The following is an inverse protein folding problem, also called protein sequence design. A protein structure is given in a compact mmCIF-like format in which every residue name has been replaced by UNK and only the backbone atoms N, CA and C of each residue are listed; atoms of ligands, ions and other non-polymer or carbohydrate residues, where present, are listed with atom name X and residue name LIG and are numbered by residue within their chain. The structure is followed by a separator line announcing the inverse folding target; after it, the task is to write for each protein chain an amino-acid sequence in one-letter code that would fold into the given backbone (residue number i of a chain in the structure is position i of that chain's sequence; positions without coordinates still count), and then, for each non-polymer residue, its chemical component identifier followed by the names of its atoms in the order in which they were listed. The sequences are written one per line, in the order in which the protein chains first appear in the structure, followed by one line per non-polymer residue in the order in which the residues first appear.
data_IF_957758353419
#
_entry.id   IF_957758353419
#
_cell.length_a   1.000
_cell.length_b   1.000
_cell.length_c   1.000
_cell.angle_alpha   90.00
_cell.angle_beta   90.00
_cell.angle_gamma   90.00
#
_symmetry.space_group_name_H-M   'P 1'
#
loop_
_entity.id
_entity.type
_entity.pdbx_description
1 polymer ?
#
# COMPACT_ATOMS: atom_id res chain seq x y z
N UNK A 1 -15.21 -4.63 -11.50
CA UNK A 1 -16.60 -4.77 -10.46
C UNK A 1 -15.88 -4.03 -9.95
N UNK A 2 -14.99 -4.72 -8.38
CA UNK A 2 -14.74 -4.37 -6.96
C UNK A 2 -14.25 -2.55 -7.11
N UNK A 3 -12.99 -2.21 -8.33
CA UNK A 3 -13.28 -0.71 -8.15
C UNK A 3 -14.35 -0.26 -8.15
N UNK A 4 -15.47 -0.32 -8.97
CA UNK A 4 -16.77 0.44 -8.73
C UNK A 4 -17.02 0.10 -7.65
N UNK A 5 -17.38 -1.27 -6.79
CA UNK A 5 -18.22 -1.22 -5.05
C UNK A 5 -17.26 -0.50 -4.43
N UNK A 6 -16.23 -0.38 -4.40
CA UNK A 6 -15.51 0.39 -3.23
C UNK A 6 -15.48 1.80 -3.96
N UNK A 7 -15.56 2.02 -4.64
CA UNK A 7 -15.92 3.61 -5.18
C UNK A 7 -16.89 4.16 -4.71
N UNK A 8 -18.42 3.05 -4.72
CA UNK A 8 -19.56 3.45 -4.22
C UNK A 8 -19.74 3.14 -2.72
N UNK A 9 -18.34 3.21 -1.97
CA UNK A 9 -18.38 3.33 -0.37
C UNK A 9 -18.34 1.91 -0.23
N UNK A 10 -18.73 0.64 -0.65
CA UNK A 10 -18.94 -0.63 -0.22
C UNK A 10 -16.84 -1.29 0.45
N UNK A 11 -17.22 -1.65 1.26
CA UNK A 11 -15.93 -2.38 1.94
C UNK A 11 -15.97 -4.04 0.68
N UNK A 12 -14.79 -4.27 0.29
CA UNK A 12 -15.00 -5.46 -0.48
C UNK A 12 -13.61 -6.21 -0.10
N UNK A 13 -14.13 -7.58 0.22
CA UNK A 13 -13.25 -8.69 0.89
C UNK A 13 -13.15 -9.82 -0.19
N UNK A 14 -11.96 -10.39 -0.23
CA UNK A 14 -12.02 -11.31 -1.46
C UNK A 14 -10.91 -12.57 -0.77
N UNK A 15 -11.44 -13.49 -1.08
CA UNK A 15 -10.15 -14.25 -0.80
C UNK A 15 -8.93 -14.89 -1.84
N UNK A 16 -8.09 -14.87 -1.20
CA UNK A 16 -6.71 -15.38 -2.08
C UNK A 16 -6.54 -16.20 -3.20
N UNK A 17 -7.57 -16.84 -2.84
CA UNK A 17 -7.41 -18.29 -3.35
C UNK A 17 -6.75 -19.57 -2.53
N UNK A 18 -7.17 -21.03 -3.32
CA UNK A 18 -6.66 -22.36 -2.37
C UNK A 18 -5.13 -22.67 -3.21
N UNK A 19 -4.66 -22.00 -3.75
CA UNK A 19 -3.60 -22.50 -4.73
C UNK A 19 -2.49 -22.34 -4.07
N UNK A 20 -1.93 -22.22 -2.94
CA UNK A 20 -0.79 -22.10 -2.84
C UNK A 20 0.12 -23.07 -2.56
N UNK A 21 -0.23 -24.02 -2.98
CA UNK A 21 0.82 -25.39 -2.98
C UNK A 21 0.53 -26.37 -4.86
N UNK A 22 1.89 -27.32 -5.15
CA UNK A 22 1.49 -27.83 -5.94
C UNK A 22 1.10 -29.00 -5.58
N UNK A 23 1.06 -29.99 -6.19
CA UNK A 23 0.29 -31.49 -6.11
C UNK A 23 1.31 -32.24 -5.28
N UNK A 24 2.54 -32.00 -5.11
CA UNK A 24 3.95 -32.58 -4.40
C UNK A 24 4.04 -31.49 -3.39
N UNK A 25 3.03 -30.73 -2.57
CA UNK A 25 3.50 -30.22 -1.57
C UNK A 25 4.35 -28.83 -1.59
N UNK A 26 5.07 -28.69 -2.61
CA UNK A 26 5.89 -27.69 -2.48
C UNK A 26 4.81 -25.98 -2.77
N UNK A 27 5.71 -24.65 -2.34
CA UNK A 27 5.13 -23.62 -2.49
C UNK A 27 4.81 -23.28 -3.64
N UNK A 28 3.93 -22.50 -3.97
CA UNK A 28 3.73 -22.01 -5.40
C UNK A 28 3.21 -20.46 -5.06
N UNK A 29 4.04 -19.61 -5.61
CA UNK A 29 3.69 -18.17 -5.92
C UNK A 29 3.36 -17.61 -6.91
N UNK A 30 2.41 -16.69 -7.16
CA UNK A 30 2.17 -16.13 -8.46
C UNK A 30 0.03 -16.53 -8.25
N UNK A 31 -0.09 -17.22 -6.96
CA UNK A 31 -1.57 -18.12 -7.20
C UNK A 31 -3.01 -17.35 -7.04
N UNK A 32 -2.62 -15.91 -6.61
CA UNK A 32 -3.94 -15.20 -6.18
C UNK A 32 -4.97 -15.14 -7.27
N UNK A 33 -6.23 -15.21 -7.18
CA UNK A 33 -7.11 -15.35 -7.90
C UNK A 33 -8.27 -14.19 -7.95
N UNK A 34 -9.03 -13.64 -8.99
CA UNK A 34 -9.67 -13.27 -8.88
C UNK A 34 -11.08 -13.35 -8.71
N UNK A 35 -11.57 -12.62 -7.39
CA UNK A 35 -11.32 -11.02 -7.46
C UNK A 35 -10.48 -10.68 -6.73
N UNK A 36 -9.49 -11.09 -6.03
CA UNK A 36 -8.62 -10.77 -4.94
C UNK A 36 -7.35 -10.62 -5.59
N UNK A 37 -7.26 -10.13 -6.73
CA UNK A 37 -6.10 -9.41 -7.79
C UNK A 37 -6.17 -8.10 -7.80
N UNK A 38 -7.55 -7.44 -7.37
CA UNK A 38 -8.06 -6.10 -7.32
C UNK A 38 -6.98 -5.27 -6.59
N UNK A 39 -6.23 -4.27 -6.59
CA UNK A 39 -5.91 -3.21 -5.59
C UNK A 39 -6.91 -2.89 -4.75
N UNK A 40 -7.81 -2.67 -5.38
CA UNK A 40 -8.87 -1.90 -4.14
C UNK A 40 -9.81 -2.96 -3.63
N UNK A 41 -9.55 -4.66 -3.98
CA UNK A 41 -9.89 -5.36 -2.90
C UNK A 41 -9.44 -5.78 -1.66
N UNK A 42 -9.27 -6.10 -0.35
CA UNK A 42 -8.88 -6.58 0.97
C UNK A 42 -8.78 -8.05 0.70
N UNK A 43 -8.07 -8.46 0.23
CA UNK A 43 -7.40 -9.77 -0.48
C UNK A 43 -7.31 -10.52 0.82
N UNK A 44 -7.41 -12.07 1.24
CA UNK A 44 -7.37 -12.46 2.58
C UNK A 44 -7.21 -13.91 2.66
N UNK A 45 -5.61 -14.02 2.60
CA UNK A 45 -5.38 -15.58 2.95
C UNK A 45 -5.47 -16.33 4.13
N UNK A 46 -5.18 -17.40 4.41
CA UNK A 46 -5.87 -18.42 5.37
C UNK A 46 -4.44 -18.91 6.17
N UNK A 47 -4.73 -18.90 7.52
CA UNK A 47 -3.92 -19.54 8.58
C UNK A 47 -4.50 -20.60 8.94
N UNK A 48 -4.20 -21.84 9.80
CA UNK A 48 -4.16 -22.92 10.31
C UNK A 48 -3.96 -22.51 12.20
N UNK A 49 -4.92 -22.31 12.43
CA UNK A 49 -5.10 -22.17 14.49
C UNK A 49 -4.52 -22.90 14.74
N UNK A 50 -4.25 -24.24 14.39
CA UNK A 50 -3.84 -25.41 15.26
C UNK A 50 -4.89 -25.72 16.46
N UNK A 51 -6.21 -25.38 16.25
CA UNK A 51 -7.42 -25.32 17.40
C UNK A 51 -6.73 -24.84 18.53
N UNK A 52 -6.42 -23.66 19.10
CA UNK A 52 -5.94 -22.99 20.05
C UNK A 52 -5.94 -21.31 19.85
N UNK A 53 -6.06 -21.06 21.21
CA UNK A 53 -6.38 -19.21 20.98
C UNK A 53 -4.78 -18.99 20.89
N UNK A 54 -3.76 -19.20 21.24
CA UNK A 54 -2.12 -18.74 20.83
C UNK A 54 -2.55 -18.44 19.64
N UNK A 55 -1.10 -17.51 19.41
CA UNK A 55 -0.80 -16.77 18.25
C UNK A 55 0.43 -17.31 17.90
N UNK A 56 0.97 -17.73 18.72
CA UNK A 56 2.31 -17.74 18.19
C UNK A 56 2.48 -19.05 17.85
N UNK A 57 1.58 -20.08 17.39
CA UNK A 57 2.02 -21.11 17.15
C UNK A 57 0.87 -21.40 15.53
N UNK A 58 0.22 -20.24 15.33
CA UNK A 58 -0.59 -20.24 14.53
C UNK A 58 0.52 -20.12 13.12
N UNK A 59 -0.28 -20.70 11.92
CA UNK A 59 0.61 -20.78 10.76
C UNK A 59 -0.16 -20.23 9.54
N UNK A 60 0.52 -19.78 8.56
CA UNK A 60 0.01 -19.37 7.07
C UNK A 60 -0.53 -21.22 6.52
N UNK A 61 -1.75 -21.21 6.31
CA UNK A 61 -2.36 -22.67 5.60
C UNK A 61 -1.39 -22.79 4.24
N UNK A 62 -1.30 -24.01 4.33
CA UNK A 62 -0.53 -24.49 2.87
C UNK A 62 -0.84 -24.48 1.55
N UNK A 63 -2.19 -24.72 1.47
CA UNK A 63 -2.78 -24.50 0.37
C UNK A 63 -3.53 -22.58 0.31
N UNK A 64 -3.13 -21.33 1.26
CA UNK A 64 -3.49 -20.19 0.96
C UNK A 64 -2.61 -19.67 -0.55
N UNK A 65 -3.34 -19.42 -0.70
CA UNK A 65 -2.57 -19.24 -2.31
C UNK A 65 -1.57 -17.91 -1.57
N UNK A 66 -0.26 -17.55 -2.66
CA UNK A 66 0.26 -16.32 -2.80
C UNK A 66 0.72 -15.72 -3.43
N UNK A 67 0.98 -14.22 -3.84
CA UNK A 67 1.59 -13.31 -4.02
C UNK A 67 2.65 -13.67 -4.99
N UNK A 68 3.36 -12.94 -5.75
CA UNK A 68 2.12 -11.59 -6.36
C UNK A 68 1.21 -12.05 -6.88
N UNK A 69 0.73 -10.90 -7.37
CA UNK A 69 -0.80 -11.09 -8.62
C UNK A 69 0.27 -11.44 -9.79
N UNK A 70 -0.50 -12.15 -10.63
CA UNK A 70 0.24 -12.21 -12.19
C UNK A 70 -0.59 -11.92 -13.14
N UNK A 71 -1.75 -10.80 -12.85
CA UNK A 71 -2.66 -9.91 -14.02
C UNK A 71 -1.20 -9.65 -14.94
N UNK A 72 -2.12 -9.27 -16.15
CA UNK A 72 -1.35 -8.52 -16.90
C UNK A 72 -1.93 -8.16 -18.18
N UNK A 73 -1.02 -6.62 -19.08
CA UNK A 73 -1.60 -6.18 -19.84
C UNK A 73 -0.47 -6.71 -21.15
N UNK A 74 -1.47 -7.04 -22.35
CA UNK A 74 -0.97 -7.55 -23.50
C UNK A 74 -0.82 -6.15 -24.45
N UNK A 75 0.46 -6.10 -25.07
CA UNK A 75 0.76 -4.92 -25.90
C UNK A 75 0.13 -5.71 -27.41
N UNK A 76 -0.94 -4.96 -27.79
CA UNK A 76 -1.82 -5.10 -29.05
C UNK A 76 -0.62 -5.58 -30.60
N UNK A 77 0.54 -4.52 -30.40
CA UNK A 77 1.19 -4.49 -31.14
C UNK A 77 2.53 -5.37 -31.54
N UNK A 78 3.15 -5.61 -30.25
CA UNK A 78 4.15 -6.20 -29.96
C UNK A 78 4.25 -7.60 -29.55
N UNK A 79 3.04 -8.01 -29.23
CA UNK A 79 2.35 -9.19 -28.10
C UNK A 79 3.07 -9.45 -26.80
N UNK A 80 3.90 -8.30 -26.32
CA UNK A 80 4.77 -8.04 -25.09
C UNK A 80 4.02 -8.21 -24.09
N UNK A 81 4.11 -8.90 -23.03
CA UNK A 81 2.90 -9.10 -21.60
C UNK A 81 3.55 -8.45 -20.83
N UNK A 82 3.15 -7.41 -19.93
CA UNK A 82 3.92 -7.07 -18.36
C UNK A 82 2.82 -7.55 -17.55
N UNK A 83 3.68 -7.57 -16.74
CA UNK A 83 2.63 -8.67 -15.30
C UNK A 83 2.53 -6.88 -14.33
N UNK A 84 1.61 -7.16 -13.21
CA UNK A 84 1.32 -6.42 -12.65
C UNK A 84 2.20 -6.79 -11.30
N UNK A 85 2.32 -7.77 -10.80
CA UNK A 85 3.64 -8.33 -9.33
C UNK A 85 2.98 -7.52 -8.34
N UNK A 86 1.68 -6.93 -8.34
CA UNK A 86 1.48 -6.81 -7.35
C UNK A 86 1.13 -7.62 -5.62
N UNK A 87 1.67 -6.71 -4.61
CA UNK A 87 1.95 -7.25 -3.23
C UNK A 87 0.44 -7.91 -2.85
N UNK A 88 -0.04 -9.17 -2.54
CA UNK A 88 -1.18 -9.72 -1.97
C UNK A 88 -0.88 -11.66 -1.28
N UNK A 89 -1.43 -11.61 -0.71
CA UNK A 89 -2.95 -10.94 0.18
C UNK A 89 -2.23 -9.79 0.86
N UNK A 90 -3.36 -8.92 1.38
CA UNK A 90 -3.51 -7.78 2.01
C UNK A 90 -3.21 -8.26 3.71
N UNK A 91 -3.61 -9.27 4.16
CA UNK A 91 -3.42 -9.71 5.19
C UNK A 91 -3.95 -11.62 5.23
N UNK A 92 -3.64 -12.23 6.53
CA UNK A 92 -3.79 -13.61 6.72
C UNK A 92 -5.46 -13.56 8.06
N UNK A 93 -6.28 -14.49 7.75
CA UNK A 93 -7.31 -14.27 8.80
C UNK A 93 -7.46 -16.27 9.17
N UNK A 94 -7.75 -16.79 10.03
CA UNK A 94 -7.96 -18.18 10.17
C UNK A 94 -9.01 -18.79 9.47
N UNK A 95 -8.72 -19.23 8.70
CA UNK A 95 -9.05 -20.66 7.63
C UNK A 95 -9.02 -21.67 7.53
N UNK A 96 -8.45 -22.63 8.44
CA UNK A 96 -8.26 -24.13 8.44
C UNK A 96 -9.32 -24.16 9.27
N UNK A 97 -9.87 -25.21 9.10
CA UNK A 97 -10.83 -26.23 9.93
C UNK A 97 -11.43 -25.08 11.01
N UNK A 98 -12.29 -24.11 10.36
CA UNK A 98 -13.05 -23.24 10.86
C UNK A 98 -14.57 -24.26 11.04
N UNK A 99 -15.02 -24.32 11.62
CA UNK A 99 -16.47 -24.60 12.25
C UNK A 99 -17.42 -23.64 12.14
N UNK A 100 -18.16 -23.49 11.54
CA UNK A 100 -19.29 -22.92 11.36
C UNK A 100 -20.59 -23.51 10.94
N UNK A 101 -21.84 -22.42 10.68
CA UNK A 101 -23.35 -23.01 10.31
C UNK A 101 -23.06 -24.22 9.52
N UNK A 102 -24.08 -25.13 9.71
CA UNK A 102 -24.55 -26.11 8.29
C UNK A 102 -25.83 -25.92 7.84
N UNK A 103 -26.05 -25.56 6.85
CA UNK A 103 -27.11 -25.54 6.31
C UNK A 103 -27.67 -27.18 5.92
N UNK A 104 -29.26 -27.37 6.70
CA UNK A 104 -30.02 -28.71 6.39
C UNK A 104 -29.57 -29.39 5.26
N UNK A 105 -29.58 -30.54 5.05
CA UNK A 105 -29.76 -31.31 3.52
C UNK A 105 -28.18 -30.86 3.19
N UNK A 106 -27.32 -30.50 3.59
CA UNK A 106 -25.87 -30.09 3.19
C UNK A 106 -25.49 -31.21 2.46
N UNK A 107 -24.96 -31.26 1.29
CA UNK A 107 -24.27 -31.81 0.02
C UNK A 107 -22.76 -32.08 0.50
N UNK A 108 -22.21 -31.43 0.66
CA UNK A 108 -21.10 -31.59 1.37
C UNK A 108 -20.69 -32.21 2.41
N UNK A 109 -21.86 -32.12 3.35
CA UNK A 109 -21.92 -33.14 4.32
C UNK A 109 -22.23 -34.32 4.53
N UNK A 110 -23.64 -34.39 3.25
CA UNK A 110 -23.64 -36.04 2.78
C UNK A 110 -22.31 -36.51 2.56
N UNK A 111 -21.50 -35.71 1.23
CA UNK A 111 -20.38 -36.64 0.84
C UNK A 111 -19.49 -37.04 1.43
N UNK A 112 -19.20 -35.73 2.62
CA UNK A 112 -18.09 -36.12 3.76
C UNK A 112 -18.39 -35.88 4.74
N UNK A 113 -19.54 -36.66 5.28
CA UNK A 113 -19.68 -36.81 6.72
C UNK A 113 -18.95 -36.56 7.93
N UNK A 114 -17.75 -36.45 7.96
CA UNK A 114 -16.97 -36.60 9.15
C UNK A 114 -16.61 -35.09 9.29
N UNK A 115 -16.82 -33.72 8.19
CA UNK A 115 -16.75 -32.98 8.09
C UNK A 115 -18.03 -32.13 9.07
N UNK A 116 -19.28 -32.76 9.62
CA UNK A 116 -20.28 -32.35 10.34
C UNK A 116 -19.68 -32.11 12.06
N UNK A 117 -20.00 -31.47 12.66
CA UNK A 117 -19.73 -30.91 13.96
C UNK A 117 -21.21 -30.70 14.56
N UNK A 118 -21.42 -31.49 15.52
CA UNK A 118 -22.78 -31.16 16.34
C UNK A 118 -22.66 -30.35 17.66
N UNK A 119 -23.64 -29.36 17.43
CA UNK A 119 -24.11 -28.37 18.42
C UNK A 119 -24.17 -28.88 19.90
N UNK A 120 -24.01 -27.91 20.55
CA UNK A 120 -24.92 -28.22 22.08
C UNK A 120 -25.89 -28.09 22.25
N UNK A 121 -26.69 -27.45 21.79
CA UNK A 121 -28.37 -27.04 21.15
C UNK A 121 -28.95 -28.06 21.01
N UNK A 122 -29.97 -28.62 21.06
CA UNK A 122 -30.98 -29.65 20.23
C UNK A 122 -30.98 -28.85 18.57
N UNK A 123 -30.81 -29.63 17.50
CA UNK A 123 -30.92 -29.18 16.08
C UNK A 123 -29.84 -27.71 15.94
N UNK A 124 -28.58 -27.59 16.58
CA UNK A 124 -28.06 -27.09 15.99
C UNK A 124 -26.76 -28.07 15.34
N UNK A 125 -26.72 -27.20 13.71
CA UNK A 125 -25.76 -28.11 12.73
C UNK A 125 -24.83 -27.09 12.75
N UNK A 126 -23.54 -27.82 12.46
CA UNK A 126 -22.29 -26.92 12.33
C UNK A 126 -21.22 -28.07 11.50
N UNK A 127 -20.62 -27.29 10.85
CA UNK A 127 -19.70 -28.04 9.49
C UNK A 127 -18.56 -27.61 9.53
N UNK A 128 -17.40 -27.88 9.86
CA UNK A 128 -16.16 -27.42 9.57
C UNK A 128 -15.39 -28.12 7.95
N UNK A 129 -15.13 -26.26 7.64
CA UNK A 129 -14.23 -25.98 6.36
C UNK A 129 -13.34 -25.59 6.47
N UNK A 130 -12.27 -25.80 5.49
CA UNK A 130 -11.37 -24.91 5.24
C UNK A 130 -11.22 -24.73 3.92
N UNK A 131 -10.60 -23.45 3.85
CA UNK A 131 -10.32 -21.79 2.70
C UNK A 131 -9.98 -20.73 3.12
N UNK A 132 -9.16 -20.13 2.16
CA UNK A 132 -9.45 -18.49 2.19
C UNK A 132 -10.78 -18.04 2.10
N UNK A 133 -11.71 -18.70 1.43
CA UNK A 133 -13.52 -18.35 1.53
C UNK A 133 -13.88 -18.05 3.34
N UNK A 134 -12.91 -19.21 4.35
CA UNK A 134 -13.51 -19.15 5.53
C UNK A 134 -12.90 -17.04 6.38
N UNK A 135 -11.71 -17.55 5.44
CA UNK A 135 -10.63 -15.96 6.21
C UNK A 135 -11.70 -14.74 5.61
N UNK A 136 -12.08 -14.96 4.30
CA UNK A 136 -12.81 -13.89 4.14
C UNK A 136 -14.49 -13.53 4.61
N UNK A 137 -14.50 -14.52 5.54
CA UNK A 137 -15.88 -14.48 6.27
C UNK A 137 -15.08 -13.73 7.57
N UNK A 138 -14.39 -14.21 8.14
CA UNK A 138 -13.65 -14.12 9.58
C UNK A 138 -13.08 -12.64 9.27
N UNK A 139 -12.53 -12.08 8.03
CA UNK A 139 -12.52 -10.55 7.88
C UNK A 139 -13.57 -9.31 7.74
N UNK A 140 -14.24 -10.00 6.89
CA UNK A 140 -15.87 -8.89 6.46
C UNK A 140 -16.58 -9.00 7.68
N UNK A 141 -16.73 -9.70 9.01
CA UNK A 141 -16.88 -9.89 10.28
C UNK A 141 -16.50 -8.69 10.99
N UNK A 142 -14.65 -8.56 11.21
CA UNK A 142 -13.84 -7.68 11.46
C UNK A 142 -14.10 -6.48 10.84
N UNK A 143 -14.70 -6.04 9.37
CA UNK A 143 -14.84 -5.19 8.89
C UNK A 143 -16.18 -4.88 9.73
N UNK A 144 -17.09 -5.24 9.67
CA UNK A 144 -18.46 -5.28 10.15
C UNK A 144 -18.37 -4.34 11.64
N UNK A 145 -17.51 -4.90 12.49
CA UNK A 145 -17.37 -4.18 13.69
C UNK A 145 -16.58 -3.00 13.51
N UNK A 146 -15.64 -2.66 13.07
CA UNK A 146 -15.09 -1.20 12.60
C UNK A 146 -16.35 -0.28 12.09
N UNK A 147 -16.90 -0.62 11.25
CA UNK A 147 -17.94 0.04 11.07
C UNK A 147 -19.00 0.64 11.89
N UNK A 148 -19.42 -0.87 12.86
CA UNK A 148 -19.98 -0.11 13.96
C UNK A 148 -19.81 0.61 14.77
N UNK A 149 -18.50 0.70 15.39
CA UNK A 149 -17.28 1.38 15.88
C UNK A 149 -17.26 3.14 15.31
N UNK A 150 -16.94 2.84 13.95
CA UNK A 150 -17.04 4.32 13.20
C UNK A 150 -17.69 3.98 11.99
N UNK A 151 -19.07 4.87 12.02
CA UNK A 151 -19.54 4.26 10.49
C UNK A 151 -19.52 5.24 9.48
N UNK A 152 -18.05 6.41 10.09
CA UNK A 152 -17.94 7.26 8.82
C UNK A 152 -16.05 6.68 7.83
N UNK A 153 -15.87 5.85 8.59
CA UNK A 153 -15.16 4.97 7.91
C UNK A 153 -14.95 4.44 6.30
N UNK A 154 -14.19 4.90 4.97
CA UNK A 154 -14.13 4.74 4.05
C UNK A 154 -13.58 3.60 3.85
N UNK A 155 -14.24 2.32 2.75
CA UNK A 155 -13.30 1.00 2.50
C UNK A 155 -11.93 1.36 2.69
N UNK A 156 -11.24 2.14 2.37
CA UNK A 156 -10.20 2.38 2.05
C UNK A 156 -9.21 2.80 3.37
N UNK A 157 -10.09 3.54 4.59
CA UNK A 157 -9.59 4.13 6.00
C UNK A 157 -9.71 1.72 6.59
N UNK A 158 -10.84 1.22 6.12
CA UNK A 158 -11.09 -0.14 6.69
C UNK A 158 -10.00 -0.72 6.21
N UNK A 159 -9.82 -1.01 5.07
CA UNK A 159 -8.39 -1.86 4.71
C UNK A 159 -7.13 -1.78 5.36
N UNK A 160 -7.05 0.12 5.27
CA UNK A 160 -5.64 0.17 6.20
C UNK A 160 -5.41 0.29 7.80
N UNK A 161 -6.78 0.40 8.28
CA UNK A 161 -6.79 0.05 9.84
C UNK A 161 -6.01 -1.80 9.99
N UNK A 162 -7.28 -2.53 8.96
CA UNK A 162 -6.41 -4.20 9.19
C UNK A 162 -5.20 -3.82 8.80
N UNK A 163 -4.77 -3.38 7.67
CA UNK A 163 -3.33 -3.89 8.02
C UNK A 163 -2.43 -3.60 8.91
N UNK A 164 -2.95 -2.33 9.06
CA UNK A 164 -2.12 -1.41 10.26
C UNK A 164 -2.00 -1.99 11.70
N UNK A 165 -3.15 -2.87 12.08
CA UNK A 165 -3.40 -3.59 12.98
C UNK A 165 -2.77 -5.02 12.88
N UNK A 166 -2.97 -5.60 12.08
CA UNK A 166 -2.68 -7.10 12.21
C UNK A 166 -1.31 -7.45 12.29
N UNK A 167 -1.28 -8.56 13.14
CA UNK A 167 0.19 -9.33 13.54
C UNK A 167 1.07 -9.88 12.75
N UNK A 168 2.29 -9.27 12.48
CA UNK A 168 3.13 -10.22 11.70
C UNK A 168 3.58 -11.90 12.48
N UNK A 169 3.45 -11.96 11.53
CA UNK A 169 3.75 -13.84 11.84
C UNK A 169 4.95 -13.89 11.66
N UNK A 170 5.96 -15.14 12.68
CA UNK A 170 7.44 -15.27 12.47
C UNK A 170 7.87 -16.61 11.31
N UNK A 171 8.34 -16.47 10.26
CA UNK A 171 8.37 -17.66 9.19
C UNK A 171 7.72 -17.19 7.76
N UNK A 172 6.66 -16.60 7.73
CA UNK A 172 6.07 -16.54 6.35
C UNK A 172 6.71 -15.16 5.28
N UNK A 173 6.90 -15.31 4.62
CA UNK A 173 7.12 -13.98 3.55
C UNK A 173 5.94 -12.39 3.50
N UNK A 174 6.10 -11.98 3.01
CA UNK A 174 5.11 -10.66 2.50
C UNK A 174 3.92 -11.22 1.68
N UNK A 175 4.08 -12.42 0.66
CA UNK A 175 3.55 -12.79 0.10
C UNK A 175 2.18 -13.35 -0.03
N UNK A 176 2.97 -14.81 1.55
CA UNK A 176 2.25 -15.08 2.32
C UNK A 176 1.46 -14.97 3.17
N UNK A 177 1.67 -13.98 4.29
CA UNK A 177 0.92 -13.19 5.47
C UNK A 177 0.56 -11.71 5.01
N UNK A 178 0.85 -10.84 4.07
CA UNK A 178 0.79 -9.67 3.75
C UNK A 178 0.96 -8.76 4.92
N UNK A 179 0.36 -7.91 5.17
CA UNK A 179 0.19 -6.94 6.66
C UNK A 179 0.75 -7.99 8.05
N UNK A 180 0.54 -9.50 7.86
CA UNK A 180 0.19 -9.90 9.16
C UNK A 180 -1.10 -10.85 9.18
N UNK A 181 -1.01 -11.42 10.64
CA UNK A 181 -2.43 -11.93 10.82
C UNK A 181 -3.51 -10.86 11.36
N UNK A 182 -4.65 -10.46 11.46
CA UNK A 182 -5.75 -10.50 11.37
C UNK A 182 -5.57 -10.36 13.12
N UNK A 183 -6.10 -8.86 13.28
CA UNK A 183 -6.00 -8.35 14.94
C UNK A 183 -7.27 -7.60 15.03
N UNK A 184 -8.34 -8.14 15.37
CA UNK A 184 -9.77 -7.82 15.83
C UNK A 184 -9.60 -7.04 16.44
N UNK A 185 -9.07 -6.66 17.90
CA UNK A 185 -9.00 -5.72 18.97
C UNK A 185 -8.65 -4.59 18.69
N UNK A 186 -7.12 -4.72 17.85
CA UNK A 186 -6.66 -3.50 17.53
C UNK A 186 -7.18 -2.58 16.88
N UNK A 187 -7.73 -3.27 15.52
CA UNK A 187 -8.99 -2.84 14.46
C UNK A 187 -10.00 -1.83 15.25
N UNK A 188 -10.93 -3.11 16.07
CA UNK A 188 -12.12 -2.04 16.66
C UNK A 188 -11.15 -0.76 17.43
N UNK A 189 -10.43 -0.69 17.77
CA UNK A 189 -9.79 0.27 18.64
C UNK A 189 -8.89 1.28 17.84
N UNK A 190 -8.72 1.77 16.45
CA UNK A 190 -7.99 2.30 15.93
C UNK A 190 -9.14 2.93 15.33
N UNK A 191 -10.20 1.94 14.77
CA UNK A 191 -11.47 2.22 14.49
C UNK A 191 -12.71 3.38 15.18
N UNK A 192 -12.73 3.55 16.45
CA UNK A 192 -13.00 4.36 17.55
C UNK A 192 -12.44 5.51 17.48
N UNK A 193 -10.72 5.40 17.47
CA UNK A 193 -10.48 7.09 17.74
C UNK A 193 -10.06 7.63 16.89
N UNK A 194 -10.30 6.96 15.52
CA UNK A 194 -10.48 7.73 14.14
C UNK A 194 -11.77 8.87 14.10
N UNK A 195 -11.47 9.75 13.19
CA UNK A 195 -12.85 11.05 13.54
C UNK A 195 -13.92 10.62 12.48
N UNK A 196 -15.21 11.18 13.46
CA UNK A 196 -16.32 10.44 13.18
C UNK A 196 -17.13 11.55 11.72
N UNK A 197 -16.20 12.37 11.05
CA UNK A 197 -15.82 12.85 9.36
C UNK A 197 -14.79 12.24 8.98
N UNK A 198 -14.64 11.17 9.06
CA UNK A 198 -13.17 10.00 8.41
C UNK A 198 -13.31 10.50 6.64
N UNK A 199 -15.07 10.58 6.58
CA UNK A 199 -15.16 10.26 4.76
C UNK A 199 -15.10 11.62 4.54
N UNK A 200 -15.47 12.59 5.49
CA UNK A 200 -15.32 14.44 5.03
C UNK A 200 -14.14 14.78 4.84
N UNK A 201 -12.94 14.22 5.84
CA UNK A 201 -11.85 14.99 6.26
C UNK A 201 -11.14 15.68 5.17
N UNK A 202 -10.90 17.10 5.13
CA UNK A 202 -9.88 17.62 4.32
C UNK A 202 -8.46 17.61 4.49
N UNK A 203 -7.99 17.89 3.38
CA UNK A 203 -6.13 17.11 3.37
C UNK A 203 -5.74 18.52 4.57
N UNK A 204 -4.79 17.43 5.43
CA UNK A 204 -4.08 18.14 6.76
C UNK A 204 -4.70 18.10 7.95
N UNK A 205 -6.54 17.77 7.70
CA UNK A 205 -7.03 17.52 8.98
C UNK A 205 -7.15 16.39 9.70
N UNK A 206 -7.06 16.63 11.23
CA UNK A 206 -5.81 15.13 11.48
C UNK A 206 -7.19 14.50 11.71
N UNK A 207 -6.94 12.84 11.07
CA UNK A 207 -8.25 11.91 10.91
C UNK A 207 -7.95 10.94 12.49
N UNK A 208 -7.30 11.11 13.59
CA UNK A 208 -7.08 10.69 14.77
C UNK A 208 -7.50 12.24 15.84
N UNK A 209 -8.87 11.49 16.39
CA UNK A 209 -9.13 12.46 17.33
C UNK A 209 -8.80 12.17 18.83
N UNK A 210 -9.09 13.28 19.95
CA UNK A 210 -8.96 13.03 21.35
C UNK A 210 -7.37 12.77 21.69
N UNK A 211 -7.36 11.14 22.74
CA UNK A 211 -6.04 11.18 22.81
C UNK A 211 -4.60 10.55 22.15
N UNK A 212 -5.50 10.60 20.55
CA UNK A 212 -4.46 9.83 19.84
C UNK A 212 -5.05 8.61 19.65
N UNK A 213 -3.54 7.95 18.59
CA UNK A 213 -4.11 6.16 18.62
C UNK A 213 -3.78 5.68 19.66
N UNK A 214 -4.38 4.19 19.99
CA UNK A 214 -3.85 3.18 21.22
C UNK A 214 -2.58 2.64 20.98
N UNK A 215 -2.32 2.29 22.02
CA UNK A 215 -0.95 1.75 21.62
C UNK A 215 -1.08 0.47 21.25
N UNK A 216 0.36 0.68 19.96
CA UNK A 216 0.19 -0.49 19.07
C UNK A 216 0.45 -1.89 19.57
N UNK A 217 -0.04 -2.57 20.34
CA UNK A 217 -0.58 -3.41 20.66
C UNK A 217 -1.86 -4.20 21.26
N UNK A 218 -2.07 -5.58 21.13
CA UNK A 218 -3.37 -6.49 21.76
C UNK A 218 -2.79 -7.09 22.76
N UNK A 219 -3.76 -7.62 23.34
CA UNK A 219 -3.39 -9.15 24.24
C UNK A 219 -4.29 -10.20 23.75
N UNK A 220 -4.19 -10.86 23.70
CA UNK A 220 -4.77 -12.38 22.71
C UNK A 220 -4.73 -13.52 23.55
N UNK A 221 -5.30 -14.02 24.18
CA UNK A 221 -5.05 -14.93 24.76
C UNK A 221 -4.21 -15.36 25.64
N UNK A 222 -4.28 -14.57 26.59
CA UNK A 222 -2.92 -14.10 27.23
C UNK A 222 -1.65 -13.48 26.57
N UNK A 223 -1.35 -13.93 25.80
CA UNK A 223 0.18 -13.02 24.64
C UNK A 223 -0.09 -11.78 24.38
N UNK A 224 0.85 -11.23 24.32
CA UNK A 224 1.16 -9.65 24.42
C UNK A 224 1.66 -9.05 22.67
N UNK A 225 0.57 -9.40 21.59
CA UNK A 225 0.63 -9.22 20.57
C UNK A 225 0.93 -7.64 19.88
N UNK A 226 2.43 -7.58 19.45
CA UNK A 226 2.56 -6.07 18.68
C UNK A 226 2.02 -6.02 17.22
N UNK A 227 1.20 -4.69 16.42
CA UNK A 227 0.74 -4.73 15.67
C UNK A 227 2.16 -4.57 14.51
N UNK A 228 1.56 -4.55 13.25
CA UNK A 228 2.65 -4.61 12.29
C UNK A 228 3.16 -3.03 12.04
N UNK A 229 2.18 -2.29 12.36
CA UNK A 229 2.00 -0.68 11.57
C UNK A 229 2.49 -0.23 10.26
N UNK A 230 1.72 -1.52 9.74
CA UNK A 230 2.97 -1.70 7.88
C UNK A 230 1.38 -1.37 7.15
N UNK A 231 1.21 -0.87 6.13
CA UNK A 231 0.45 -0.85 5.01
C UNK A 231 1.34 -1.59 3.66
N UNK A 232 0.72 -2.53 2.98
CA UNK A 232 1.55 -3.01 1.64
C UNK A 232 0.50 -2.45 0.71
N UNK A 233 0.92 -1.93 -0.35
CA UNK A 233 0.69 -1.37 -1.43
C UNK A 233 1.63 -1.42 -2.72
N UNK A 234 0.93 -1.67 -3.82
CA UNK A 234 1.24 -2.32 -5.09
C UNK A 234 2.57 -3.37 -5.17
N UNK A 235 3.48 -2.40 -5.12
CA UNK A 235 5.02 -2.62 -4.99
C UNK A 235 5.86 -2.44 -3.86
N UNK A 236 4.96 -2.06 -2.70
CA UNK A 236 5.63 -1.36 -1.39
C UNK A 236 5.13 -1.36 -0.09
N UNK A 237 5.85 -1.15 1.05
CA UNK A 237 5.12 -1.40 2.51
C UNK A 237 5.93 -0.25 3.12
N UNK A 238 4.87 1.02 3.67
CA UNK A 238 4.84 2.16 4.64
C UNK A 238 4.63 1.41 5.86
N UNK A 239 5.21 1.92 6.55
CA UNK A 239 5.62 1.54 8.14
C UNK A 239 5.30 2.78 9.40
N UNK A 240 4.97 2.67 10.49
CA UNK A 240 4.87 3.76 11.53
C UNK A 240 4.07 4.57 11.47
N UNK A 241 3.57 5.00 13.14
CA UNK A 241 2.52 5.58 13.56
C UNK A 241 1.72 6.87 12.50
N UNK A 242 2.74 7.51 11.56
CA UNK A 242 3.01 8.22 10.95
C UNK A 242 1.52 7.92 9.74
N UNK A 243 2.00 6.32 9.46
CA UNK A 243 0.69 5.90 8.58
C UNK A 243 -0.79 6.50 8.71
N UNK A 244 -1.36 6.64 9.89
CA UNK A 244 -2.39 6.47 10.31
C UNK A 244 -2.63 7.92 10.97
N UNK A 245 -1.66 8.86 11.14
CA UNK A 245 -1.85 10.02 11.86
C UNK A 245 -1.77 10.95 10.67
N UNK A 246 -0.83 11.18 9.77
CA UNK A 246 -0.42 12.30 9.05
C UNK A 246 -0.04 12.07 7.85
N UNK A 247 -0.03 10.64 7.43
CA UNK A 247 -0.29 10.30 5.90
C UNK A 247 -1.54 9.87 4.83
N UNK A 248 -2.65 10.79 5.07
CA UNK A 248 -3.40 10.29 4.91
C UNK A 248 -4.05 9.58 3.56
N UNK A 249 -2.95 10.37 2.38
CA UNK A 249 -2.71 9.91 1.24
C UNK A 249 -2.68 8.45 0.84
N UNK A 250 -2.05 7.62 2.11
CA UNK A 250 -2.13 6.05 1.80
C UNK A 250 -3.18 5.64 2.15
N UNK A 251 -4.34 6.00 2.27
CA UNK A 251 -6.00 5.87 2.64
C UNK A 251 -6.99 6.37 2.25
N UNK A 252 -6.75 7.62 1.20
CA UNK A 252 -7.60 8.25 0.73
C UNK A 252 -8.86 7.93 -0.51
N UNK A 253 -9.95 7.94 -0.68
CA UNK A 253 -11.04 7.91 -1.40
C UNK A 253 -10.50 7.54 -3.06
N UNK A 254 -9.73 8.62 -3.24
CA UNK A 254 -9.52 9.01 -4.47
C UNK A 254 -8.45 8.77 -4.62
N UNK A 255 -7.25 7.82 -3.77
CA UNK A 255 -6.12 7.44 -5.01
C UNK A 255 -6.84 6.22 -5.17
N UNK A 256 -6.47 5.37 -6.59
CA UNK A 256 -6.59 5.01 -7.81
C UNK A 256 -4.88 3.83 -6.80
N UNK A 257 -5.33 2.97 -6.06
CA UNK A 257 -4.65 2.02 -5.22
C UNK A 257 -3.79 1.49 -6.36
N UNK A 258 -3.44 1.77 -7.66
CA UNK A 258 -2.19 1.28 -8.29
C UNK A 258 -1.59 2.61 -8.50
N UNK A 259 -0.47 2.84 -8.69
CA UNK A 259 0.49 3.82 -9.18
C UNK A 259 -0.34 3.74 -11.18
N UNK A 260 -0.99 5.42 -11.42
CA UNK A 260 -0.80 4.93 -12.76
C UNK A 260 0.06 5.89 -13.37
N UNK A 261 0.28 4.64 -14.54
CA UNK A 261 -0.31 4.63 -15.58
C UNK A 261 0.41 3.64 -16.81
N UNK A 262 -0.04 3.64 -17.98
CA UNK A 262 0.64 2.89 -19.15
C UNK A 262 1.09 4.03 -20.22
N UNK A 263 2.25 3.89 -20.67
CA UNK A 263 2.53 3.86 -22.26
C UNK A 263 4.35 4.82 -21.97
N UNK A 264 4.04 5.26 -23.55
CA UNK A 264 5.74 5.58 -23.72
C UNK A 264 5.71 7.39 -23.41
N UNK A 265 4.60 7.98 -23.06
CA UNK A 265 4.56 9.46 -22.55
C UNK A 265 4.07 9.76 -21.03
N UNK A 266 3.34 9.05 -20.61
CA UNK A 266 2.83 9.78 -19.53
C UNK A 266 2.07 8.94 -18.55
N UNK A 267 2.71 8.27 -17.51
CA UNK A 267 2.29 7.27 -16.38
C UNK A 267 3.00 7.60 -15.41
N UNK A 268 2.11 8.15 -14.32
CA UNK A 268 3.26 8.61 -13.15
C UNK A 268 3.41 7.04 -12.30
N UNK A 269 3.94 6.37 -11.99
CA UNK A 269 4.62 5.58 -11.31
C UNK A 269 6.11 6.18 -9.94
N UNK A 270 5.61 6.11 -8.57
CA UNK A 270 6.37 5.90 -7.54
C UNK A 270 7.27 4.71 -7.04
N UNK A 271 8.12 4.87 -7.12
CA UNK A 271 8.97 3.43 -6.46
C UNK A 271 10.02 3.76 -5.17
N UNK A 272 9.33 2.55 -4.68
CA UNK A 272 10.90 2.23 -3.27
C UNK A 272 11.57 0.72 -3.66
N UNK A 273 12.68 0.96 -4.14
CA UNK A 273 13.31 -0.56 -4.52
C UNK A 273 14.03 -1.32 -3.57
N UNK A 274 14.31 -0.78 -2.39
CA UNK A 274 15.34 -1.23 -1.27
C UNK A 274 16.64 -1.54 -1.67
N UNK A 275 17.30 -1.43 -2.74
CA UNK A 275 18.65 -1.31 -3.41
C UNK A 275 19.43 -0.06 -2.94
N UNK A 276 19.19 1.11 -3.14
CA UNK A 276 19.85 1.60 -3.08
C UNK A 276 18.69 3.17 -2.29
N UNK A 277 19.52 3.62 -1.51
CA UNK A 277 18.30 4.46 -0.26
C UNK A 277 17.70 6.18 -1.20
N UNK A 278 17.16 6.73 -2.26
CA UNK A 278 17.23 7.88 -2.39
C UNK A 278 16.39 8.25 -3.45
N UNK A 279 16.31 7.63 -4.69
CA UNK A 279 15.68 8.24 -5.91
C UNK A 279 14.30 8.49 -5.73
N UNK A 280 13.40 9.75 -6.28
CA UNK A 280 12.21 10.16 -6.30
C UNK A 280 11.76 10.66 -7.74
N UNK A 281 10.06 10.70 -8.45
CA UNK A 281 10.23 11.35 -9.29
C UNK A 281 8.61 11.22 -8.89
N UNK A 282 7.65 12.01 -9.31
CA UNK A 282 6.02 12.55 -9.05
C UNK A 282 5.62 13.09 -9.99
N UNK A 283 4.50 12.81 -10.57
CA UNK A 283 3.79 13.62 -11.50
C UNK A 283 2.06 13.99 -11.28
N UNK A 284 1.49 15.28 -11.71
CA UNK A 284 0.35 15.73 -11.49
C UNK A 284 -0.08 16.87 -11.56
N UNK A 285 -1.24 17.58 -12.26
CA UNK A 285 -1.56 18.84 -12.11
C UNK A 285 -1.86 19.59 -11.26
N UNK A 286 -1.28 21.02 -11.12
CA UNK A 286 -1.35 21.58 -10.11
C UNK A 286 -0.12 21.36 -9.28
N UNK A 287 0.48 20.92 -9.61
CA UNK A 287 1.79 20.65 -8.23
C UNK A 287 2.81 21.84 -8.26
N UNK A 288 2.76 23.02 -7.37
CA UNK A 288 3.30 24.26 -7.56
C UNK A 288 5.05 24.22 -7.34
N UNK A 289 5.54 22.63 -6.94
CA UNK A 289 6.90 22.19 -7.24
C UNK A 289 7.08 21.21 -8.16
N UNK A 290 6.98 21.91 -9.73
CA UNK A 290 7.60 21.09 -10.94
C UNK A 290 9.07 20.66 -10.68
N UNK A 291 9.07 20.15 -9.90
CA UNK A 291 10.91 19.04 -9.81
C UNK A 291 11.38 18.14 -9.98
N UNK A 292 12.01 17.91 -11.36
CA UNK A 292 12.42 16.24 -11.05
C UNK A 292 13.88 16.46 -10.65
N UNK A 293 14.22 15.70 -9.45
CA UNK A 293 15.21 15.12 -8.40
C UNK A 293 15.77 14.04 -9.17
N UNK A 294 17.27 13.71 -9.41
CA UNK A 294 17.40 12.56 -9.66
C UNK A 294 19.09 12.99 -9.27
N UNK A 295 18.89 12.36 -7.79
CA UNK A 295 20.04 12.03 -6.95
C UNK A 295 20.06 11.40 -5.46
N UNK A 296 21.16 10.61 -5.90
CA UNK A 296 21.66 9.76 -4.30
C UNK A 296 21.47 11.01 -2.98
N UNK A 297 21.06 11.33 -2.09
CA UNK A 297 21.03 12.10 -1.19
C UNK A 297 20.24 13.01 -0.68
N UNK A 298 20.26 13.27 0.64
CA UNK A 298 19.90 15.13 0.73
C UNK A 298 19.98 16.10 0.12
N UNK A 299 19.24 16.57 -0.63
CA UNK A 299 19.57 17.58 -1.88
C UNK A 299 20.48 19.00 -1.17
N UNK A 300 21.27 18.84 -2.31
CA UNK A 300 22.51 19.84 -2.17
C UNK A 300 23.10 19.87 -3.36
N UNK A 301 22.30 20.83 -4.18
CA UNK A 301 22.15 21.18 -5.18
C UNK A 301 22.42 20.40 -6.52
N UNK A 302 21.65 19.83 -6.87
CA UNK A 302 21.70 19.04 -9.31
C UNK A 302 20.44 18.51 -9.32
N UNK A 303 19.66 19.74 -9.55
CA UNK A 303 18.66 19.08 -10.14
C UNK A 303 17.93 20.04 -11.24
N UNK A 304 17.20 19.41 -12.64
CA UNK A 304 16.72 19.99 -13.51
C UNK A 304 15.26 21.10 -13.38
N UNK A 305 15.97 22.17 -12.98
CA UNK A 305 13.88 22.57 -12.81
C UNK A 305 13.62 23.28 -14.41
N UNK A 306 12.55 23.22 -14.25
CA UNK A 306 11.88 23.70 -15.01
C UNK A 306 10.21 23.75 -14.71
N UNK A 307 9.65 25.26 -14.54
CA UNK A 307 8.86 26.02 -14.84
C UNK A 307 8.89 27.14 -15.70
N UNK A 308 7.50 27.35 -15.69
CA UNK A 308 7.17 28.60 -16.85
C UNK A 308 7.47 30.09 -16.37
N UNK A 309 7.55 29.71 -15.13
CA UNK A 309 8.22 31.44 -13.70
C UNK A 309 8.98 30.75 -12.93
N UNK A 310 9.76 31.55 -12.55
CA UNK A 310 10.68 30.97 -11.44
C UNK A 310 10.66 32.35 -10.21
N UNK A 311 9.79 32.25 -9.28
CA UNK A 311 10.18 33.22 -8.07
C UNK A 311 10.77 32.89 -7.61
N UNK A 312 12.48 32.42 -7.27
CA UNK A 312 12.89 32.83 -6.30
C UNK A 312 14.38 33.58 -5.93
N UNK A 313 14.10 33.83 -4.77
CA UNK A 313 15.38 34.65 -4.02
C UNK A 313 16.40 33.31 -3.63
N UNK A 314 17.58 32.99 -4.03
CA UNK A 314 18.22 31.94 -3.95
C UNK A 314 19.87 31.68 -4.89
N UNK A 315 21.03 31.26 -4.51
CA UNK A 315 22.01 30.85 -5.33
C UNK A 315 21.96 29.85 -5.44
N UNK A 316 22.03 29.04 -7.15
CA UNK A 316 22.11 27.99 -7.79
C UNK A 316 23.60 27.63 -7.77
N UNK A 317 24.86 26.50 -7.16
CA UNK A 317 25.62 26.14 -7.40
C UNK A 317 25.59 24.83 -7.81
N UNK A 318 26.65 24.46 -9.02
CA UNK A 318 26.91 23.32 -9.67
C UNK A 318 28.02 23.10 -10.81
N UNK A 319 29.07 21.74 -10.84
CA UNK A 319 29.88 21.84 -11.14
C UNK A 319 30.06 21.27 -12.74
N UNK A 320 28.60 20.95 -13.36
CA UNK A 320 28.64 21.12 -14.66
C UNK A 320 27.38 21.05 -15.38
N UNK A 321 27.26 21.61 -16.99
CA UNK A 321 26.96 22.12 -17.82
C UNK A 321 25.17 23.00 -17.60
N UNK A 322 25.47 23.95 -17.41
CA UNK A 322 23.95 25.44 -17.41
C UNK A 322 24.09 25.16 -19.37
N UNK A 323 22.52 24.72 -19.52
CA UNK A 323 22.82 24.78 -21.15
C UNK A 323 22.21 25.82 -21.32
N UNK A 324 22.53 27.31 -21.49
CA UNK A 324 21.87 28.83 -21.14
C UNK A 324 20.63 29.11 -22.08
N UNK A 325 19.34 28.15 -22.91
CA UNK A 325 18.96 28.44 -23.02
C UNK A 325 17.30 29.20 -22.87
N UNK A 326 16.89 29.05 -21.55
CA UNK A 326 16.13 29.38 -21.47
C UNK A 326 16.00 30.13 -19.38
N UNK A 327 16.25 31.30 -19.51
CA UNK A 327 16.17 31.95 -17.87
C UNK A 327 15.98 33.73 -18.23
N UNK A 328 14.55 33.74 -17.77
CA UNK A 328 14.46 36.17 -17.15
C UNK A 328 14.69 35.40 -15.91
N UNK A 329 15.84 36.61 -15.70
CA UNK A 329 16.12 36.27 -14.28
C UNK A 329 15.33 37.61 -13.88
N UNK A 330 14.61 37.91 -12.86
CA UNK A 330 14.07 39.45 -12.55
C UNK A 330 14.29 39.20 -11.77
N UNK A 331 15.02 38.57 -10.80
CA UNK A 331 15.79 39.19 -9.09
C UNK A 331 17.20 38.36 -9.27
N UNK A 332 17.90 38.97 -8.27
CA UNK A 332 19.41 39.39 -8.32
C UNK A 332 20.01 37.76 -7.89
N UNK A 333 20.14 36.83 -9.11
CA UNK A 333 21.27 35.53 -9.07
C UNK A 333 22.26 35.66 -9.23
N UNK A 334 23.45 35.39 -8.83
CA UNK A 334 24.92 34.63 -9.28
C UNK A 334 24.73 33.57 -9.64
N UNK A 335 25.68 33.14 -11.10
CA UNK A 335 25.91 32.04 -11.23
C UNK A 335 27.42 32.28 -11.80
N UNK A 336 27.88 31.04 -11.19
CA UNK A 336 29.24 30.60 -11.90
C UNK A 336 29.66 29.36 -11.89
N UNK A 337 30.52 29.24 -13.09
CA UNK A 337 30.89 27.78 -13.09
C UNK A 337 32.20 27.69 -13.99
N UNK A 338 33.12 26.38 -13.36
CA UNK A 338 34.03 26.37 -14.23
C UNK A 338 34.62 24.84 -14.72
N UNK A 339 33.53 24.58 -16.30
CA UNK A 339 34.20 23.33 -17.14
C UNK A 339 33.30 23.01 -18.28
N UNK A 340 33.02 24.24 -19.27
CA UNK A 340 32.48 23.74 -20.89
C UNK A 340 33.20 23.24 -21.68
N UNK A 341 32.41 22.15 -22.26
CA UNK A 341 33.47 21.43 -23.53
C UNK A 341 33.38 22.42 -24.72
N UNK A 342 34.82 22.06 -24.58
CA UNK A 342 35.52 22.79 -25.55
C UNK A 342 35.64 24.42 -25.96
N UNK A 343 36.98 25.14 -25.58
CA UNK A 343 37.21 26.39 -25.78
C UNK A 343 36.52 27.71 -26.34
N UNK A 344 35.21 27.79 -26.13
CA UNK A 344 34.55 29.28 -25.30
C UNK A 344 33.69 28.57 -24.40
N UNK A 345 33.62 30.07 -23.50
CA UNK A 345 32.91 30.77 -22.58
C UNK A 345 33.55 30.74 -21.02
N UNK A 346 34.03 31.82 -20.92
CA UNK A 346 34.20 32.40 -19.78
C UNK A 346 32.60 33.00 -18.83
N UNK A 347 32.67 32.10 -17.66
CA UNK A 347 31.57 32.72 -17.02
C UNK A 347 31.29 34.25 -16.47
N UNK A 348 30.39 34.72 -17.07
CA UNK A 348 29.67 36.50 -16.39
C UNK A 348 28.54 36.44 -16.11
N UNK A 349 28.14 36.81 -15.28
CA UNK A 349 26.75 37.46 -14.49
C UNK A 349 26.75 38.23 -14.48
N UNK A 350 25.92 39.33 -14.90
CA UNK A 350 25.76 40.93 -14.82
C UNK A 350 24.45 41.14 -13.90
N UNK A 351 23.77 42.02 -13.16
CA UNK A 351 22.86 42.41 -12.83
C UNK A 351 21.94 43.98 -13.26
N UNK A 352 21.39 43.38 -13.62
CA UNK A 352 20.54 45.23 -14.77
C UNK A 352 20.03 46.09 -13.49
N UNK A 353 20.10 45.67 -12.26
CA UNK A 353 19.91 46.84 -11.12
C UNK A 353 21.35 47.63 -10.24
N UNK A 354 22.54 47.35 -11.40
CA UNK A 354 23.70 48.63 -11.43
C UNK A 354 24.97 47.79 -11.90
N UNK A 355 25.80 48.26 -12.55
CA UNK A 355 27.04 48.04 -13.03
C UNK A 355 27.68 46.72 -13.07
N UNK A 356 28.24 46.14 -14.15
CA UNK A 356 29.52 45.43 -14.22
C UNK A 356 29.56 44.40 -15.40
N UNK A 357 30.13 45.09 -16.09
CA UNK A 357 30.94 44.61 -17.65
C UNK A 357 31.30 42.89 -17.64
N UNK A 358 31.48 42.62 -18.77
CA UNK A 358 31.51 41.34 -18.99
C UNK A 358 33.52 41.24 -19.76
N UNK A 359 34.38 41.11 -19.01
CA UNK A 359 35.71 41.34 -19.74
C UNK A 359 36.55 40.04 -19.89
N UNK A 360 36.64 39.77 -21.15
CA UNK A 360 37.49 38.03 -21.06
C UNK A 360 39.12 38.80 -21.73
N UNK A 361 40.11 38.03 -20.88
CA UNK A 361 41.08 37.68 -21.91
C UNK A 361 42.10 36.65 -20.87
N UNK A 362 42.41 35.76 -22.39
CA UNK A 362 43.21 34.40 -22.77
C UNK A 362 42.69 33.21 -21.38
#
# INVERSE_FOLDING_TARGET
AVGRAVQAGIVVVASAGNFGQDPYGNKTYGSITSPGISPAAITVGAVYTRGTNARSDDLVAPFSSRGPTLSHSTNPITGTVVYDNLAKPDLVAPGARIVSLERDNNYLVTTYPAIHVDGTKTNSRYMMLSGTSMSAGVVSGAAALMLQANPSLTPNQVKAILMYTAQIMNGPDLFEQGAGLLNVDGAVRVAAAMSSKAATAVVGQKLVTGQGLPAPQSVIAGETVAWSQSLIWGFGALRGQAVLTTQQTAYTQSLIWGIGRLDAWGAGVTYYDGLYSSSYVAFGGNNQWNYITWDSGTPTASGLIWTRELYASGLIWGNRIISSDFFDCSSSSLIWGINGYGRYDAGLIWSINGAGLIWGMY
#
